data_IF_719145436776
#
_entry.id   IF_719145436776
#
_cell.length_a   1.000
_cell.length_b   1.000
_cell.length_c   1.000
_cell.angle_alpha   90.00
_cell.angle_beta   90.00
_cell.angle_gamma   90.00
#
_symmetry.space_group_name_H-M   'P 1'
#
loop_
_entity.id
_entity.type
_entity.pdbx_description
1 polymer ?
#
# COMPACT_ATOMS: atom_id res chain seq x y z
N UNK A 1 39.21 24.73 -34.41
CA UNK A 1 38.13 24.90 -33.90
C UNK A 1 37.41 23.30 -33.69
N UNK A 2 37.24 23.03 -35.63
CA UNK A 2 36.10 21.95 -35.31
C UNK A 2 36.75 20.55 -34.74
N UNK A 3 37.57 20.09 -34.34
CA UNK A 3 37.82 19.24 -33.61
C UNK A 3 36.99 18.89 -32.11
N UNK A 4 36.87 20.48 -31.37
CA UNK A 4 36.21 20.10 -30.12
C UNK A 4 34.57 20.39 -29.99
N UNK A 5 33.74 20.10 -31.51
CA UNK A 5 32.54 20.50 -31.64
C UNK A 5 32.33 18.38 -31.82
N UNK A 6 32.85 18.22 -32.45
CA UNK A 6 32.71 16.69 -32.71
C UNK A 6 32.07 15.54 -31.63
N UNK A 7 33.42 16.01 -30.57
CA UNK A 7 33.18 15.33 -28.88
C UNK A 7 32.02 15.98 -28.44
N UNK A 8 31.15 17.00 -28.46
CA UNK A 8 29.62 17.39 -27.86
C UNK A 8 28.62 16.63 -28.35
N UNK A 9 28.66 16.45 -29.81
CA UNK A 9 27.69 15.89 -30.73
C UNK A 9 27.48 14.13 -30.31
N UNK A 10 28.68 13.70 -30.05
CA UNK A 10 28.58 11.85 -29.58
C UNK A 10 27.80 12.15 -28.19
N UNK A 11 28.35 13.61 -27.16
CA UNK A 11 27.42 13.08 -25.63
C UNK A 11 26.30 13.35 -25.47
N UNK A 12 25.76 14.31 -26.49
CA UNK A 12 23.73 14.32 -26.33
C UNK A 12 23.32 12.86 -26.99
N UNK A 13 24.31 12.55 -27.84
CA UNK A 13 23.66 10.73 -28.67
C UNK A 13 23.72 10.06 -27.60
N UNK A 14 24.43 10.15 -26.67
CA UNK A 14 24.19 8.94 -25.77
C UNK A 14 22.96 9.48 -24.96
N UNK A 15 23.23 10.24 -23.99
CA UNK A 15 22.25 10.52 -23.16
C UNK A 15 20.77 10.71 -23.84
N UNK A 16 20.61 10.84 -25.28
CA UNK A 16 19.04 10.54 -25.77
C UNK A 16 19.07 9.50 -25.88
N UNK A 17 20.07 7.87 -25.95
CA UNK A 17 19.55 6.62 -25.91
C UNK A 17 19.11 5.97 -24.50
N UNK A 18 19.30 6.96 -23.40
CA UNK A 18 18.88 6.32 -22.00
C UNK A 18 17.25 6.13 -22.20
N UNK A 19 17.08 4.57 -22.41
CA UNK A 19 16.21 4.15 -22.86
C UNK A 19 14.78 4.59 -21.28
N UNK A 20 13.56 4.12 -21.50
CA UNK A 20 12.76 3.89 -20.40
C UNK A 20 13.17 3.05 -19.94
N UNK A 21 13.57 3.36 -18.52
CA UNK A 21 14.00 1.95 -17.78
C UNK A 21 12.54 1.23 -17.47
N UNK A 22 11.85 0.39 -18.00
CA UNK A 22 10.83 -0.03 -17.72
C UNK A 22 10.98 -0.96 -16.39
N UNK A 23 11.09 -0.62 -15.14
CA UNK A 23 10.97 -0.69 -14.33
C UNK A 23 9.55 -2.44 -14.09
N UNK A 24 10.33 -3.11 -13.46
CA UNK A 24 9.23 -4.31 -14.27
C UNK A 24 8.34 -4.33 -13.72
N UNK A 25 7.36 -5.02 -14.60
CA UNK A 25 5.38 -4.82 -14.30
C UNK A 25 5.41 -5.20 -12.51
N UNK A 26 4.15 -4.26 -11.88
CA UNK A 26 3.86 -4.64 -10.95
C UNK A 26 2.41 -4.22 -10.57
N UNK A 27 2.28 -5.59 -9.98
CA UNK A 27 0.33 -5.25 -9.46
C UNK A 27 0.50 -4.41 -7.90
N UNK A 28 0.33 -3.03 -8.60
CA UNK A 28 -0.62 -2.22 -7.32
C UNK A 28 -1.87 -1.90 -7.47
N UNK A 29 -1.95 -2.98 -6.53
CA UNK A 29 -3.36 -3.10 -5.46
C UNK A 29 -4.08 -1.99 -5.16
N UNK A 30 -4.59 -1.17 -5.36
CA UNK A 30 -5.57 0.06 -4.70
C UNK A 30 -6.57 -0.48 -3.60
N UNK A 31 -7.31 0.48 -3.42
CA UNK A 31 -7.79 0.42 -1.97
C UNK A 31 -9.58 0.01 -2.41
N UNK A 32 -9.73 -1.16 -2.56
CA UNK A 32 -10.68 -2.11 -2.94
C UNK A 32 -11.79 -2.02 -1.76
N UNK A 33 -12.69 -1.49 -1.69
CA UNK A 33 -13.87 -1.59 -0.22
C UNK A 33 -14.75 -1.83 -0.99
N UNK A 34 -15.61 -2.40 -0.06
CA UNK A 34 -16.95 -3.36 -0.65
C UNK A 34 -17.88 -3.01 0.90
N UNK A 35 -18.30 -1.93 1.18
CA UNK A 35 -19.18 -1.51 2.30
C UNK A 35 -20.34 -2.39 2.63
N UNK A 36 -20.69 -3.20 1.68
CA UNK A 36 -21.92 -4.10 1.59
C UNK A 36 -21.68 -5.35 2.31
N UNK A 37 -20.42 -5.74 1.83
CA UNK A 37 -19.85 -7.71 2.33
C UNK A 37 -18.97 -7.25 3.10
N UNK A 38 -19.12 -5.93 3.82
CA UNK A 38 -17.85 -4.69 5.30
C UNK A 38 -16.36 -5.86 4.78
N UNK A 39 -15.97 -5.44 3.70
CA UNK A 39 -14.64 -5.99 3.54
C UNK A 39 -13.96 -4.65 2.53
N UNK A 40 -12.22 -5.14 2.98
CA UNK A 40 -11.26 -4.21 2.14
C UNK A 40 -10.49 -4.99 2.21
N UNK A 41 -9.64 -4.76 0.64
CA UNK A 41 -8.37 -5.02 0.80
C UNK A 41 -7.68 -3.91 -0.35
N UNK A 42 -6.11 -3.87 0.47
CA UNK A 42 -5.13 -3.39 -0.21
C UNK A 42 -4.06 -3.59 -0.64
N UNK A 43 -3.09 -3.02 -1.55
CA UNK A 43 -1.61 -3.02 -0.93
C UNK A 43 -1.45 -1.55 -0.22
N UNK A 44 -0.32 -1.79 0.73
CA UNK A 44 0.23 -0.49 1.58
C UNK A 44 0.47 0.62 0.79
N UNK A 45 1.55 0.36 -0.24
CA UNK A 45 2.39 0.98 -1.36
C UNK A 45 1.32 1.32 -2.26
N UNK A 46 0.27 0.15 -2.86
CA UNK A 46 -0.69 0.83 -3.71
C UNK A 46 -1.82 1.94 -3.06
N UNK A 47 -2.34 1.88 -1.90
CA UNK A 47 -2.55 3.03 -0.92
C UNK A 47 -1.78 4.17 -0.94
N UNK A 48 -0.49 3.91 -0.70
CA UNK A 48 0.35 5.49 -1.12
C UNK A 48 0.84 5.81 -2.37
N UNK A 49 0.40 4.93 -3.03
CA UNK A 49 1.40 5.73 -4.54
C UNK A 49 -0.38 5.61 -5.68
N UNK A 50 -1.61 6.15 -4.74
CA UNK A 50 -2.50 6.46 -5.46
C UNK A 50 -2.57 7.61 -6.19
N UNK A 51 -3.22 7.80 -7.16
CA UNK A 51 -3.47 9.80 -7.95
C UNK A 51 -4.22 10.13 -7.30
N UNK A 52 -5.27 9.54 -6.09
CA UNK A 52 -6.09 10.58 -4.95
C UNK A 52 -5.68 10.63 -3.90
N UNK A 53 -6.17 12.09 -3.54
CA UNK A 53 -6.38 12.36 -2.26
C UNK A 53 -6.62 11.80 -1.32
N UNK A 54 -7.39 11.07 -1.58
CA UNK A 54 -8.47 10.26 -0.69
C UNK A 54 -8.22 8.81 -0.06
N UNK A 55 -7.66 8.10 -1.01
CA UNK A 55 -7.33 6.61 -0.73
C UNK A 55 -6.04 6.78 0.20
N UNK A 56 -6.13 5.67 1.38
CA UNK A 56 -5.57 5.42 2.58
C UNK A 56 -6.13 3.95 2.69
N UNK A 57 -4.83 3.15 3.54
CA UNK A 57 -4.93 2.26 4.86
C UNK A 57 -4.37 3.04 5.54
N UNK A 58 -4.61 2.29 7.07
CA UNK A 58 -4.14 2.52 8.25
C UNK A 58 -4.46 1.68 9.26
N UNK A 59 -3.26 1.82 9.94
CA UNK A 59 -3.37 0.61 11.13
C UNK A 59 -2.66 1.26 12.13
N UNK A 60 -3.57 1.57 13.51
CA UNK A 60 -3.49 2.22 14.21
C UNK A 60 -3.28 1.17 15.67
N UNK A 61 -2.10 0.92 16.32
CA UNK A 61 -2.22 0.17 17.59
C UNK A 61 -2.52 1.03 19.05
N UNK A 62 -3.02 0.95 19.47
CA UNK A 62 -3.47 1.28 20.96
C UNK A 62 -3.51 0.33 22.47
N UNK A 63 -2.38 0.74 22.84
CA UNK A 63 -2.12 -0.07 24.06
C UNK A 63 -2.26 0.70 25.23
N UNK A 64 -1.99 0.68 26.23
CA UNK A 64 -2.28 0.80 27.75
C UNK A 64 -2.23 -0.49 28.77
N UNK A 65 -2.00 0.41 29.81
CA UNK A 65 -1.93 -1.35 31.22
C UNK A 65 -2.41 -2.13 31.31
N UNK A 66 -3.85 -1.79 30.63
CA UNK A 66 -5.11 -2.35 31.13
C UNK A 66 -5.84 -3.13 29.59
N UNK A 67 -5.72 -2.41 28.52
CA UNK A 67 -5.99 -2.72 27.27
C UNK A 67 -5.25 -2.78 26.01
N UNK A 68 -5.22 -3.84 25.20
CA UNK A 68 -4.55 -3.28 23.81
C UNK A 68 -5.71 -3.61 22.55
N UNK A 69 -5.81 -2.76 21.65
CA UNK A 69 -6.45 -2.60 20.88
C UNK A 69 -5.89 -2.16 19.41
N UNK A 70 -6.60 -2.48 18.07
CA UNK A 70 -6.10 -1.51 17.07
C UNK A 70 -7.38 -1.35 16.15
N UNK A 71 -7.17 -0.39 15.38
CA UNK A 71 -8.12 0.32 14.74
C UNK A 71 -7.59 0.67 13.56
N UNK A 72 -8.46 -0.09 12.34
CA UNK A 72 -8.22 -0.22 11.51
C UNK A 72 -8.99 0.08 10.28
N UNK A 73 -8.81 1.19 9.38
CA UNK A 73 -9.46 1.97 8.40
C UNK A 73 -8.61 1.55 6.82
N UNK A 74 -9.99 1.90 6.04
CA UNK A 74 -9.65 1.90 5.14
C UNK A 74 -10.48 3.23 4.24
N UNK A 75 -10.13 3.96 3.39
CA UNK A 75 -10.35 5.02 2.43
C UNK A 75 -10.52 4.91 0.76
N UNK A 76 -11.21 4.29 -0.30
CA UNK A 76 -11.40 4.52 -1.83
C UNK A 76 -11.26 5.41 -2.69
N UNK A 77 -10.64 5.68 -3.12
CA UNK A 77 -10.89 7.27 -4.41
C UNK A 77 -12.13 7.37 -4.63
N UNK A 78 -13.48 6.96 -4.17
CA UNK A 78 -14.62 7.47 -4.24
C UNK A 78 -15.25 8.18 -2.74
N UNK A 79 -14.59 7.73 -1.86
CA UNK A 79 -14.31 8.76 -0.68
C UNK A 79 -15.15 7.14 0.64
N UNK A 80 -15.42 6.31 -0.48
CA UNK A 80 -16.28 5.45 0.87
C UNK A 80 -15.40 5.01 1.34
N UNK A 81 -15.57 4.64 3.08
CA UNK A 81 -15.03 4.09 4.24
C UNK A 81 -15.15 3.25 5.13
N UNK A 82 -14.24 2.13 5.07
CA UNK A 82 -14.38 0.57 6.36
C UNK A 82 -13.44 1.12 7.30
N UNK A 83 -14.18 0.95 8.54
CA UNK A 83 -13.15 0.83 9.68
C UNK A 83 -13.89 -0.17 10.40
N UNK A 84 -12.67 -0.77 11.27
CA UNK A 84 -12.91 -1.89 12.62
C UNK A 84 -12.21 -1.74 13.49
N UNK A 85 -12.33 -2.03 14.70
CA UNK A 85 -11.83 -2.64 15.83
C UNK A 85 -11.14 -3.84 15.86
N UNK A 86 -9.94 -4.12 15.89
CA UNK A 86 -9.16 -5.47 16.68
C UNK A 86 -8.86 -5.43 17.95
N UNK A 87 -9.72 -6.57 18.80
CA UNK A 87 -8.96 -6.72 20.05
C UNK A 87 -8.53 -8.12 20.42
N UNK A 88 -8.92 -8.77 19.22
CA UNK A 88 -8.35 -10.49 19.68
C UNK A 88 -7.19 -10.34 19.37
N UNK A 89 -6.86 -11.18 20.10
CA UNK A 89 -5.03 -11.40 20.19
C UNK A 89 -4.49 -11.98 19.06
N UNK A 90 -4.90 -13.18 18.24
CA UNK A 90 -4.46 -13.34 17.09
C UNK A 90 -4.87 -12.42 16.05
N UNK A 91 -5.58 -11.91 15.88
CA UNK A 91 -6.30 -10.63 14.77
C UNK A 91 -5.08 -9.89 15.17
N UNK A 92 -4.52 -9.13 15.91
CA UNK A 92 -3.41 -8.79 16.55
C UNK A 92 -2.27 -8.70 16.24
N UNK A 93 -2.09 -10.03 16.55
CA UNK A 93 -0.68 -10.93 15.77
C UNK A 93 -0.30 -10.54 14.35
N UNK A 94 -1.69 -10.85 13.94
CA UNK A 94 -1.71 -10.54 12.60
C UNK A 94 -1.54 -9.14 11.92
N UNK A 95 -1.94 -8.40 12.43
CA UNK A 95 -1.80 -6.92 11.68
C UNK A 95 -0.38 -6.34 12.31
N UNK A 96 -0.35 -6.91 13.17
CA UNK A 96 1.09 -6.42 14.04
C UNK A 96 2.39 -6.69 12.87
N UNK A 97 2.15 -7.79 11.83
CA UNK A 97 3.26 -8.19 10.94
C UNK A 97 3.21 -7.58 8.99
N UNK A 98 2.17 -6.42 9.56
CA UNK A 98 1.96 -5.85 8.26
C UNK A 98 3.56 -4.45 8.43
N UNK A 99 4.25 -4.77 6.94
CA UNK A 99 5.06 -4.05 6.26
C UNK A 99 4.53 -2.61 5.39
N UNK A 100 5.53 -1.97 5.41
CA UNK A 100 5.46 -0.56 4.37
C UNK A 100 4.77 -0.69 2.86
N UNK A 101 4.92 -2.19 2.49
CA UNK A 101 4.40 -2.64 1.31
C UNK A 101 3.86 -3.91 1.21
N UNK A 102 3.36 -4.50 2.46
CA UNK A 102 2.71 -5.36 2.64
C UNK A 102 1.23 -5.44 1.87
N UNK A 103 0.50 -6.50 1.73
CA UNK A 103 -1.05 -6.71 1.32
C UNK A 103 -1.93 -6.71 2.60
N UNK A 104 -2.87 -6.17 2.70
CA UNK A 104 -3.88 -6.42 3.85
C UNK A 104 -5.20 -7.14 3.25
N UNK A 105 -6.13 -7.95 3.71
CA UNK A 105 -7.05 -7.92 3.27
C UNK A 105 -8.24 -7.86 5.00
N UNK A 106 -8.96 -7.56 5.41
CA UNK A 106 -10.14 -7.60 6.32
C UNK A 106 -11.42 -7.38 6.37
N UNK A 107 -12.12 -8.17 7.29
CA UNK A 107 -13.41 -7.80 7.01
C UNK A 107 -13.87 -7.93 8.46
N UNK A 108 -14.87 -7.14 8.63
CA UNK A 108 -16.10 -6.71 9.78
C UNK A 108 -17.30 -6.84 9.94
N UNK A 109 -17.67 -6.99 10.92
CA UNK A 109 -18.79 -7.58 11.17
C UNK A 109 -19.86 -6.18 11.22
N UNK A 110 -21.54 -5.86 11.61
CA UNK A 110 -21.98 -4.56 11.98
C UNK A 110 -21.78 -4.03 12.63
N UNK A 111 -20.94 -4.17 13.86
CA UNK A 111 -20.28 -3.49 14.91
C UNK A 111 -19.13 -2.45 14.70
N UNK A 112 -18.57 -3.05 13.65
CA UNK A 112 -17.61 -2.68 13.26
C UNK A 112 -16.24 -3.68 13.82
N UNK A 113 -16.55 -4.82 14.29
CA UNK A 113 -15.35 -5.42 15.18
C UNK A 113 -14.91 -5.91 14.29
N UNK A 114 -13.05 -6.04 13.82
CA UNK A 114 -12.41 -6.90 12.57
C UNK A 114 -12.60 -8.58 12.59
N UNK A 115 -13.86 -8.91 12.18
CA UNK A 115 -13.24 -10.49 12.10
C UNK A 115 -12.58 -11.26 11.55
N UNK A 116 -12.14 -10.70 10.41
CA UNK A 116 -10.75 -11.42 9.63
C UNK A 116 -9.93 -10.68 9.48
N UNK A 117 -8.61 -10.58 9.30
CA UNK A 117 -7.41 -9.82 8.87
C UNK A 117 -6.66 -11.15 8.32
N UNK A 118 -5.86 -10.23 7.38
CA UNK A 118 -4.90 -11.48 6.79
C UNK A 118 -3.96 -10.45 6.16
N UNK A 119 -2.56 -10.67 6.54
CA UNK A 119 -1.57 -9.57 6.31
C UNK A 119 -0.56 -10.68 5.30
N UNK A 120 0.06 -10.14 4.26
CA UNK A 120 0.68 -10.54 3.42
C UNK A 120 2.43 -10.18 2.89
N UNK A 121 2.87 -10.41 3.08
CA UNK A 121 4.19 -10.15 2.64
C UNK A 121 4.47 -10.76 1.33
N UNK A 122 4.50 -10.26 0.31
CA UNK A 122 5.34 -10.80 -1.11
C UNK A 122 5.99 -10.49 -2.01
N UNK A 123 6.88 -11.21 -2.34
CA UNK A 123 7.76 -10.58 -3.25
C UNK A 123 7.02 -10.20 -4.68
N UNK A 124 6.15 -10.62 -4.81
CA UNK A 124 5.96 -10.20 -6.28
C UNK A 124 4.90 -8.52 -6.36
N UNK A 125 4.14 -8.72 -4.68
CA UNK A 125 3.64 -6.91 -5.10
C UNK A 125 4.80 -6.01 -4.21
N UNK A 126 4.67 -4.98 -5.72
CA UNK A 126 5.64 -3.56 -4.86
C UNK A 126 6.66 -3.80 -4.87
N UNK A 127 7.69 -3.62 -5.53
CA UNK A 127 9.24 -3.66 -4.95
C UNK A 127 9.17 -2.17 -4.69
N UNK A 128 10.28 -2.52 -3.48
CA UNK A 128 10.65 -1.65 -2.63
C UNK A 128 12.08 -0.84 -3.27
N UNK A 129 11.53 0.79 -3.31
CA UNK A 129 13.11 1.36 -4.07
C UNK A 129 14.01 1.17 -2.84
N UNK A 130 15.17 1.38 -3.89
CA UNK A 130 16.84 1.02 -2.90
C UNK A 130 17.13 2.62 -1.99
#
# INVERSE_FOLDING_TARGET
>A
MVKRMMGLGVVLAILGAGGTAWAGYRDNIPVLLDTTNRNFYASMGGARNASDVNSFVEVVFVGSSVVEHAIVAARNASGQMGVCVASNPSILAALRTITDDGYIYVTWDANNNCTFVEVRATSYLELKAP
#
